data_IF_826667252850
#
_entry.id   IF_826667252850
#
_cell.length_a   1.000
_cell.length_b   1.000
_cell.length_c   1.000
_cell.angle_alpha   90.00
_cell.angle_beta   90.00
_cell.angle_gamma   90.00
#
_symmetry.space_group_name_H-M   'P 1'
#
loop_
_entity.id
_entity.type
_entity.pdbx_description
1 polymer ?
#
# COMPACT_ATOMS: atom_id res chain seq x y z
N UNK A 1 -23.01 24.78 22.16
CA UNK A 1 -22.05 24.10 22.45
C UNK A 1 -21.24 23.52 21.33
N UNK A 2 -20.10 24.28 20.85
CA UNK A 2 -19.83 23.87 19.73
C UNK A 2 -18.26 23.09 19.68
N UNK A 3 -18.06 22.20 19.49
CA UNK A 3 -17.15 21.15 19.97
C UNK A 3 -15.76 21.61 19.14
N UNK A 4 -14.63 21.94 19.99
CA UNK A 4 -13.15 22.64 19.76
C UNK A 4 -12.41 21.72 19.16
N UNK A 5 -12.73 20.68 18.93
CA UNK A 5 -11.89 19.45 18.05
C UNK A 5 -11.82 19.54 16.42
N UNK A 6 -12.85 20.21 15.67
CA UNK A 6 -12.56 20.31 14.36
C UNK A 6 -11.81 21.91 14.09
N UNK A 7 -11.17 22.62 14.57
CA UNK A 7 -10.58 24.02 14.64
C UNK A 7 -9.35 23.06 14.23
N UNK A 8 -8.36 22.66 14.98
CA UNK A 8 -7.10 21.84 15.08
C UNK A 8 -6.64 21.02 13.99
N UNK A 9 -7.44 20.12 13.71
CA UNK A 9 -7.74 19.32 12.87
C UNK A 9 -7.83 19.97 11.27
N UNK A 10 -8.56 20.61 11.09
CA UNK A 10 -8.79 21.84 9.60
C UNK A 10 -7.73 23.13 10.01
N UNK A 11 -7.17 23.08 10.93
CA UNK A 11 -5.93 24.21 10.03
C UNK A 11 -4.62 22.97 9.87
N UNK A 12 -4.60 21.91 10.70
CA UNK A 12 -3.54 20.88 9.88
C UNK A 12 -3.93 20.37 8.54
N UNK A 13 -5.15 19.64 8.25
CA UNK A 13 -5.68 19.49 6.49
C UNK A 13 -5.46 20.77 5.94
N UNK A 14 -5.51 22.29 6.19
CA UNK A 14 -4.94 23.18 5.31
C UNK A 14 -3.48 23.57 4.93
N UNK A 15 -2.76 23.30 6.02
CA UNK A 15 -1.29 23.00 6.27
C UNK A 15 -1.09 21.93 5.29
N UNK A 16 -1.62 20.68 5.20
CA UNK A 16 -1.35 19.70 4.96
C UNK A 16 -1.09 19.97 3.52
N UNK A 17 -2.65 20.46 2.92
CA UNK A 17 -2.97 20.65 1.46
C UNK A 17 -1.90 21.54 0.88
N UNK A 18 -1.66 22.84 1.47
CA UNK A 18 -1.01 23.66 0.69
C UNK A 18 0.55 23.20 0.10
N UNK A 19 1.35 22.28 1.44
CA UNK A 19 2.35 21.18 1.23
C UNK A 19 2.52 20.68 -0.36
N UNK A 20 1.15 19.82 -0.16
CA UNK A 20 1.19 19.18 -1.34
C UNK A 20 1.30 19.56 -2.60
N UNK A 21 0.00 20.91 -2.45
CA UNK A 21 -0.25 21.59 -3.91
C UNK A 21 1.27 21.69 -4.15
N UNK A 22 2.03 22.59 -3.69
CA UNK A 22 3.25 23.14 -3.40
C UNK A 22 4.37 22.30 -4.46
N UNK A 23 4.19 20.61 -3.56
CA UNK A 23 4.84 19.84 -4.24
C UNK A 23 4.42 19.29 -5.58
N UNK A 24 3.28 19.26 -5.59
CA UNK A 24 2.58 18.75 -6.86
C UNK A 24 3.13 19.80 -7.77
N UNK A 25 2.75 20.83 -7.83
CA UNK A 25 3.13 22.22 -8.95
C UNK A 25 4.75 21.82 -9.25
N UNK A 26 5.69 21.07 -8.69
CA UNK A 26 6.91 21.34 -8.41
C UNK A 26 7.51 19.76 -9.77
N UNK A 27 6.34 18.76 -8.83
CA UNK A 27 6.69 17.24 -9.72
C UNK A 27 5.98 17.28 -11.04
N UNK A 28 5.16 18.42 -11.52
CA UNK A 28 4.11 17.97 -12.04
C UNK A 28 4.72 17.82 -13.49
N UNK A 29 5.83 18.06 -13.61
CA UNK A 29 6.66 17.92 -15.38
C UNK A 29 7.67 16.53 -15.03
N UNK A 30 8.15 15.89 -13.95
CA UNK A 30 8.75 14.83 -13.80
C UNK A 30 7.63 13.77 -14.39
N UNK A 31 8.79 13.26 -15.09
CA UNK A 31 7.90 11.90 -15.65
C UNK A 31 6.99 11.49 -16.48
N UNK A 32 6.07 12.03 -17.75
CA UNK A 32 5.04 11.92 -18.33
C UNK A 32 4.74 10.45 -18.74
N UNK A 33 5.80 9.89 -19.35
CA UNK A 33 6.24 8.30 -19.93
C UNK A 33 6.01 7.63 -19.05
N UNK A 34 6.33 7.54 -17.41
CA UNK A 34 6.05 6.58 -16.54
C UNK A 34 4.73 6.20 -15.93
N UNK A 35 3.64 6.77 -16.51
CA UNK A 35 2.05 7.06 -16.17
C UNK A 35 1.31 6.17 -16.72
N UNK A 36 2.16 5.31 -17.38
CA UNK A 36 1.65 3.99 -18.71
C UNK A 36 0.62 3.18 -17.58
N UNK A 37 -0.41 2.80 -17.88
CA UNK A 37 -1.02 1.42 -17.11
C UNK A 37 -0.58 0.61 -16.37
N UNK A 38 0.10 0.04 -17.99
CA UNK A 38 0.86 -1.40 -17.72
C UNK A 38 2.05 -1.49 -16.63
N UNK A 39 2.85 -0.08 -16.70
CA UNK A 39 3.88 -0.41 -15.86
C UNK A 39 3.34 -0.54 -14.45
N UNK A 40 2.13 0.43 -14.17
CA UNK A 40 1.82 0.29 -13.08
C UNK A 40 1.07 -1.04 -11.71
N UNK A 41 0.41 -1.23 -13.38
CA UNK A 41 0.18 -3.39 -12.87
C UNK A 41 1.28 -4.23 -12.68
N UNK A 42 2.58 -4.00 -13.70
CA UNK A 42 3.77 -4.65 -13.46
C UNK A 42 4.16 -4.26 -11.69
N UNK A 43 4.44 -3.19 -11.59
CA UNK A 43 4.66 -3.01 -9.92
C UNK A 43 4.02 -3.46 -9.04
N UNK A 44 2.27 -3.68 -9.41
CA UNK A 44 1.39 -4.24 -8.18
C UNK A 44 1.74 -5.48 -8.19
N UNK A 45 2.02 -6.31 -9.66
CA UNK A 45 2.13 -7.62 -9.54
C UNK A 45 3.53 -7.85 -8.60
N UNK A 46 4.23 -7.35 -8.86
CA UNK A 46 5.45 -7.50 -8.13
C UNK A 46 5.70 -7.11 -6.62
N UNK A 47 4.86 -6.36 -6.60
CA UNK A 47 4.46 -6.06 -4.69
C UNK A 47 3.70 -7.38 -4.12
N UNK A 48 2.60 -7.59 -4.97
CA UNK A 48 2.09 -9.10 -4.87
C UNK A 48 3.18 -10.25 -4.52
N UNK A 49 3.56 -10.28 -5.65
CA UNK A 49 4.75 -11.53 -5.51
C UNK A 49 5.55 -11.15 -4.37
N UNK A 50 6.24 -10.24 -3.94
CA UNK A 50 7.13 -9.97 -3.09
C UNK A 50 6.20 -10.50 -1.57
N UNK A 51 4.89 -9.92 -1.29
CA UNK A 51 4.20 -10.45 -0.13
C UNK A 51 3.61 -11.61 -0.15
N UNK A 52 3.88 -12.71 -1.28
CA UNK A 52 3.75 -14.29 -1.28
C UNK A 52 5.08 -14.56 -0.69
N UNK A 53 6.27 -14.18 -1.93
CA UNK A 53 7.72 -14.50 -1.17
C UNK A 53 7.57 -14.61 0.30
N UNK A 54 7.62 -13.83 1.26
CA UNK A 54 7.11 -13.16 2.73
C UNK A 54 6.24 -14.45 3.20
N UNK A 55 5.09 -14.69 2.34
CA UNK A 55 4.61 -15.74 2.91
C UNK A 55 5.00 -16.67 3.45
N UNK A 56 5.58 -17.06 1.93
CA UNK A 56 6.21 -18.24 1.95
C UNK A 56 7.69 -18.70 2.73
N UNK A 57 8.35 -17.82 3.49
CA UNK A 57 8.93 -17.75 4.43
C UNK A 57 8.33 -17.64 5.30
N UNK A 58 7.50 -16.80 6.04
CA UNK A 58 6.87 -16.84 6.91
C UNK A 58 6.63 -18.65 7.32
N UNK A 59 5.71 -19.70 5.88
CA UNK A 59 5.47 -20.43 6.24
C UNK A 59 6.56 -21.83 6.72
N UNK A 60 7.56 -21.68 5.95
CA UNK A 60 8.97 -21.96 5.52
C UNK A 60 9.75 -22.26 7.22
N UNK A 61 9.47 -21.05 7.99
CA UNK A 61 9.94 -20.50 9.12
C UNK A 61 9.52 -21.46 10.57
N UNK A 62 8.60 -22.61 9.78
CA UNK A 62 8.26 -23.24 10.86
C UNK A 62 9.08 -24.83 10.97
N UNK A 63 9.93 -24.97 9.89
CA UNK A 63 10.52 -25.85 9.24
C UNK A 63 12.08 -26.07 9.11
N UNK A 64 12.37 -24.49 9.33
CA UNK A 64 13.76 -24.11 9.44
C UNK A 64 14.64 -22.65 10.04
N UNK A 65 15.43 -22.92 10.53
CA UNK A 65 15.94 -22.06 11.67
C UNK A 65 16.97 -20.70 10.73
N UNK A 66 16.99 -21.20 9.78
CA UNK A 66 17.78 -20.09 8.34
C UNK A 66 16.96 -19.44 7.88
N UNK A 67 15.38 -19.45 8.07
CA UNK A 67 13.90 -18.63 7.63
C UNK A 67 14.02 -17.51 7.93
N UNK A 68 14.25 -17.17 8.81
CA UNK A 68 14.99 -15.41 9.68
C UNK A 68 15.59 -14.93 9.06
N UNK A 69 16.52 -15.10 8.80
CA UNK A 69 17.96 -14.92 7.64
C UNK A 69 17.51 -14.99 6.25
N UNK A 70 16.76 -15.21 5.60
CA UNK A 70 15.98 -15.70 4.18
C UNK A 70 15.16 -13.91 4.26
N UNK A 71 14.19 -14.00 5.32
CA UNK A 71 13.05 -12.81 5.39
C UNK A 71 13.56 -11.67 5.28
N UNK A 72 14.89 -11.25 6.04
CA UNK A 72 15.53 -9.48 5.79
C UNK A 72 15.77 -9.11 4.74
N UNK A 73 16.75 -10.10 3.62
CA UNK A 73 16.29 -9.85 2.58
C UNK A 73 15.01 -9.69 1.43
N UNK A 74 13.87 -10.40 1.43
CA UNK A 74 12.74 -10.53 1.08
C UNK A 74 12.08 -9.35 1.61
N UNK A 75 11.96 -8.92 2.85
CA UNK A 75 11.45 -7.23 3.47
C UNK A 75 12.32 -6.13 2.68
N UNK A 76 13.44 -6.19 2.33
CA UNK A 76 14.55 -4.69 1.98
C UNK A 76 13.67 -5.00 0.52
N UNK A 77 13.33 -5.93 -0.68
CA UNK A 77 12.91 -6.20 -1.85
C UNK A 77 11.70 -5.75 -2.02
N UNK A 78 10.70 -5.99 -0.93
CA UNK A 78 9.49 -5.86 -0.55
C UNK A 78 9.34 -4.17 -0.57
N UNK A 79 10.32 -3.68 0.69
CA UNK A 79 10.10 -1.76 0.85
C UNK A 79 10.38 -1.79 -0.47
N UNK A 80 11.48 -1.53 -1.26
CA UNK A 80 12.10 -1.18 -2.40
C UNK A 80 11.28 -1.31 -3.52
N UNK A 81 10.52 -2.07 -3.89
CA UNK A 81 9.62 -2.07 -4.63
C UNK A 81 8.02 -1.50 -4.29
N UNK A 82 7.29 -1.28 -3.22
CA UNK A 82 6.57 -0.85 -2.51
C UNK A 82 6.78 0.75 -2.60
N UNK A 83 8.04 0.87 -1.90
CA UNK A 83 8.54 2.47 -2.56
C UNK A 83 8.16 3.12 -3.82
N UNK A 84 8.75 2.23 -4.60
CA UNK A 84 8.56 2.65 -6.23
C UNK A 84 7.06 2.38 -7.05
N UNK A 85 6.36 1.92 -6.32
CA UNK A 85 4.68 1.62 -6.38
C UNK A 85 4.15 2.85 -6.01
N UNK A 86 4.46 3.17 -4.79
CA UNK A 86 4.16 4.55 -3.86
C UNK A 86 4.42 5.71 -4.72
N UNK A 87 6.10 5.63 -5.39
CA UNK A 87 6.38 6.90 -6.18
C UNK A 87 5.70 7.28 -7.37
N UNK A 88 5.46 6.23 -8.36
CA UNK A 88 4.81 5.81 -9.74
C UNK A 88 3.43 6.47 -9.61
N UNK A 89 2.90 6.05 -8.37
CA UNK A 89 1.16 6.59 -8.25
C UNK A 89 0.85 7.65 -7.74
N UNK A 90 2.11 8.55 -7.55
CA UNK A 90 1.74 9.77 -6.89
C UNK A 90 0.87 9.78 -5.18
N UNK A 91 1.44 8.77 -4.95
CA UNK A 91 0.85 9.10 -3.39
C UNK A 91 -0.84 8.91 -3.48
N UNK A 92 -1.68 9.26 -4.20
CA UNK A 92 -3.09 9.54 -4.63
C UNK A 92 -3.79 8.93 -3.35
N UNK A 93 -3.16 7.44 -2.82
CA UNK A 93 -3.98 7.15 -1.92
C UNK A 93 -3.49 7.80 0.01
N UNK A 94 -2.31 8.95 -0.13
CA UNK A 94 -1.99 10.06 0.56
C UNK A 94 -2.05 11.40 0.26
N UNK A 95 -2.83 11.41 -1.03
CA UNK A 95 -3.15 13.10 -1.08
C UNK A 95 -4.39 13.36 0.08
N UNK A 96 -4.05 14.96 -0.07
CA UNK A 96 -5.18 15.52 1.02
C UNK A 96 -6.28 15.67 0.50
N UNK A 97 -7.32 15.36 1.11
CA UNK A 97 -8.44 15.86 1.28
C UNK A 97 -9.01 16.72 0.29
N UNK A 98 -8.54 17.88 0.51
CA UNK A 98 -8.82 19.32 -0.03
C UNK A 98 -8.02 19.81 -1.29
N UNK A 99 -7.51 18.76 -1.76
CA UNK A 99 -6.82 18.56 -3.26
C UNK A 99 -7.41 18.14 -4.12
N UNK A 100 -8.55 16.93 -3.46
CA UNK A 100 -9.26 15.93 -4.64
C UNK A 100 -11.01 16.01 -4.73
N UNK A 101 -11.33 15.99 -5.51
CA UNK A 101 -13.03 16.38 -5.70
C UNK A 101 -13.87 15.13 -4.50
N UNK A 102 -14.89 15.16 -4.28
CA UNK A 102 -15.45 14.98 -3.51
C UNK A 102 -15.61 13.56 -3.98
N UNK A 103 -15.85 12.70 -5.20
CA UNK A 103 -16.10 11.58 -5.96
C UNK A 103 -14.48 10.77 -5.44
N UNK A 104 -13.17 11.45 -5.77
CA UNK A 104 -12.22 11.01 -5.45
C UNK A 104 -11.76 10.80 -3.88
N UNK A 105 -12.65 11.39 -3.18
CA UNK A 105 -12.41 11.13 -2.04
C UNK A 105 -13.29 9.54 -1.45
N UNK A 106 -14.21 9.48 -2.35
CA UNK A 106 -15.23 8.25 -1.77
C UNK A 106 -14.62 7.32 -2.59
N UNK A 107 -13.64 7.00 -3.45
CA UNK A 107 -12.95 6.21 -4.26
C UNK A 107 -12.37 5.69 -3.32
N UNK A 108 -11.30 6.62 -2.95
CA UNK A 108 -10.47 6.09 -1.38
C UNK A 108 -11.02 6.01 -0.17
N UNK A 109 -11.87 6.36 0.18
CA UNK A 109 -12.53 5.60 1.36
C UNK A 109 -13.02 4.37 1.03
N UNK A 110 -13.63 4.02 -0.14
CA UNK A 110 -13.78 2.64 -0.46
C UNK A 110 -12.82 1.76 -0.84
N UNK A 111 -11.52 1.78 -1.17
CA UNK A 111 -10.29 1.23 -1.53
C UNK A 111 -9.72 1.21 0.22
N UNK A 112 -10.03 1.99 1.12
CA UNK A 112 -9.41 1.62 1.88
C UNK A 112 -10.28 0.87 3.43
N UNK A 113 -11.82 1.30 3.03
CA UNK A 113 -12.76 -0.35 3.09
C UNK A 113 -12.60 -1.38 3.27
N UNK A 114 -11.97 -1.15 1.75
CA UNK A 114 -11.58 -3.05 0.98
C UNK A 114 -10.59 -3.40 1.76
N UNK A 115 -9.04 -2.45 2.00
CA UNK A 115 -8.12 -2.78 2.69
C UNK A 115 -8.33 -3.27 3.62
N UNK A 116 -8.91 -2.66 4.75
CA UNK A 116 -9.11 -2.86 6.37
C UNK A 116 -9.87 -4.49 6.18
N UNK A 117 -10.85 -4.64 5.36
CA UNK A 117 -11.55 -5.79 5.44
C UNK A 117 -10.61 -6.76 5.36
N UNK A 118 -9.56 -6.61 4.12
CA UNK A 118 -8.88 -7.42 3.78
C UNK A 118 -7.74 -7.85 4.66
N UNK A 119 -7.18 -6.87 5.71
CA UNK A 119 -6.71 -6.78 6.69
C UNK A 119 -7.25 -8.11 7.74
N UNK A 120 -8.41 -7.55 8.15
CA UNK A 120 -8.94 -7.96 9.16
C UNK A 120 -8.92 -9.50 8.68
N UNK A 121 -9.74 -9.87 7.92
CA UNK A 121 -10.10 -11.39 7.14
C UNK A 121 -8.36 -11.70 7.26
N UNK A 122 -7.26 -11.16 7.25
CA UNK A 122 -6.57 -12.60 6.68
C UNK A 122 -5.68 -12.46 8.00
N UNK A 123 -5.70 -11.49 9.09
CA UNK A 123 -4.74 -11.28 10.36
C UNK A 123 -5.89 -12.47 10.86
N UNK A 124 -7.08 -12.41 11.19
CA UNK A 124 -7.93 -13.38 12.02
C UNK A 124 -7.92 -14.62 11.29
N UNK A 125 -7.51 -14.87 10.12
CA UNK A 125 -6.68 -16.16 9.28
C UNK A 125 -5.73 -16.60 10.21
N UNK A 126 -4.70 -15.67 10.40
CA UNK A 126 -3.34 -16.21 10.92
C UNK A 126 -3.55 -17.00 12.58
N UNK A 127 -4.35 -15.53 13.04
CA UNK A 127 -4.36 -16.14 14.78
C UNK A 127 -5.39 -17.15 14.64
N UNK A 128 -6.31 -17.67 14.15
CA UNK A 128 -7.18 -18.72 13.87
C UNK A 128 -6.12 -19.99 13.80
N UNK A 129 -5.37 -19.88 12.62
CA UNK A 129 -4.30 -20.64 12.37
C UNK A 129 -3.45 -21.40 13.18
N UNK A 130 -2.64 -19.96 14.05
CA UNK A 130 -1.83 -19.83 15.14
C UNK A 130 -2.60 -20.77 16.67
N UNK A 131 -3.52 -20.17 17.05
CA UNK A 131 -4.46 -21.16 18.17
C UNK A 131 -4.60 -22.34 17.91
N UNK A 132 -5.09 -22.60 16.58
CA UNK A 132 -5.30 -24.41 16.40
C UNK A 132 -4.29 -25.15 16.18
N UNK A 133 -2.62 -24.55 15.57
CA UNK A 133 -1.96 -25.27 15.42
C UNK A 133 -1.15 -25.66 17.36
N UNK A 134 -1.27 -24.01 18.08
CA UNK A 134 -1.18 -24.19 19.38
C UNK A 134 -0.95 -25.03 20.20
N UNK A 135 -2.31 -25.61 19.70
CA UNK A 135 -3.25 -26.80 20.83
C UNK A 135 -2.65 -28.20 20.10
N UNK A 136 -2.01 -28.40 19.08
CA UNK A 136 -2.60 -29.72 18.76
C UNK A 136 -0.55 -30.07 18.26
N UNK A 137 -0.16 -28.89 18.14
CA UNK A 137 1.02 -29.21 17.40
C UNK A 137 2.87 -28.26 18.11
N UNK A 138 2.79 -28.82 18.71
CA UNK A 138 4.31 -28.86 19.93
C UNK A 138 5.61 -28.13 18.69
N UNK A 139 5.66 -27.18 18.68
CA UNK A 139 7.36 -26.67 18.15
C UNK A 139 7.52 -25.18 18.64
N UNK A 140 8.42 -25.40 18.81
CA UNK A 140 9.32 -23.95 19.45
C UNK A 140 9.30 -22.98 18.41
N UNK A 141 9.21 -22.91 16.91
CA UNK A 141 9.25 -22.33 16.20
C UNK A 141 7.72 -21.28 15.95
N UNK A 142 6.88 -21.95 16.46
CA UNK A 142 5.17 -21.55 16.02
C UNK A 142 5.14 -20.69 16.22
N UNK A 143 5.54 -19.60 17.65
CA UNK A 143 5.21 -18.30 18.26
C UNK A 143 5.80 -17.43 17.27
N UNK A 144 7.05 -17.73 16.67
CA UNK A 144 7.82 -16.86 15.62
C UNK A 144 6.87 -17.14 14.04
N UNK A 145 6.90 -17.77 13.78
CA UNK A 145 6.11 -18.45 12.17
C UNK A 145 4.83 -17.33 12.19
N UNK A 146 4.22 -18.06 13.80
CA UNK A 146 2.91 -16.65 14.24
C UNK A 146 2.75 -15.56 13.81
N UNK A 147 3.98 -15.03 14.30
CA UNK A 147 4.24 -13.56 14.01
C UNK A 147 5.17 -13.45 12.58
N UNK A 148 5.38 -13.79 11.75
CA UNK A 148 5.44 -13.63 10.98
C UNK A 148 4.28 -13.70 9.69
N UNK A 149 3.72 -14.89 9.85
CA UNK A 149 2.35 -14.64 9.09
C UNK A 149 1.27 -13.32 9.35
N UNK A 150 1.24 -12.81 10.68
CA UNK A 150 0.00 -11.83 11.63
C UNK A 150 1.14 -10.51 10.30
N UNK A 151 2.54 -10.63 10.78
CA UNK A 151 3.11 -9.41 10.22
C UNK A 151 2.83 -9.36 8.19
N UNK A 152 2.84 -10.16 7.56
CA UNK A 152 2.62 -10.33 6.30
C UNK A 152 1.05 -10.21 6.14
N UNK A 153 -0.12 -10.50 6.86
CA UNK A 153 -1.17 -10.23 6.30
C UNK A 153 -1.58 -8.64 6.79
N UNK A 154 -0.89 -8.14 7.63
CA UNK A 154 -0.96 -6.77 7.90
C UNK A 154 0.03 -5.82 6.55
N UNK A 155 0.83 -6.39 6.11
CA UNK A 155 1.32 -5.66 5.23
C UNK A 155 0.24 -5.65 3.80
N UNK A 156 0.07 -6.85 3.75
CA UNK A 156 -0.93 -7.29 2.46
C UNK A 156 -2.10 -6.60 2.74
N UNK A 157 -2.68 -6.33 3.98
CA UNK A 157 -3.62 -4.82 3.90
C UNK A 157 -3.16 -3.98 3.92
N UNK A 158 -2.06 -3.60 3.96
CA UNK A 158 -1.62 -2.14 3.87
C UNK A 158 -1.30 -1.90 2.28
N UNK A 159 -1.12 -2.81 1.47
CA UNK A 159 -0.99 -2.30 0.52
C UNK A 159 -2.11 -2.55 -0.80
N UNK A 160 -3.16 -3.97 -0.28
CA UNK A 160 -4.55 -3.80 -1.07
C UNK A 160 -5.22 -2.13 -1.70
N UNK A 161 -5.01 -1.24 -0.57
CA UNK A 161 -5.72 0.26 -1.26
C UNK A 161 -5.19 0.80 -2.67
N UNK A 162 -3.66 0.79 -2.30
CA UNK A 162 -2.92 0.88 -3.54
C UNK A 162 -2.34 -0.29 -4.81
N UNK A 163 -2.64 -1.55 -5.10
CA UNK A 163 -2.91 -2.42 -5.66
C UNK A 163 -4.20 -2.25 -6.10
N UNK A 164 -5.38 -1.88 -5.68
CA UNK A 164 -6.72 -1.84 -6.24
C UNK A 164 -6.67 -0.75 -7.48
N UNK A 165 -6.18 0.48 -6.30
CA UNK A 165 -6.22 1.56 -7.69
C UNK A 165 -5.50 1.77 -8.56
N UNK A 166 -4.50 0.70 -8.25
CA UNK A 166 -3.10 0.62 -9.86
C UNK A 166 -3.61 -0.12 -10.95
N UNK A 167 -4.82 -0.90 -10.36
CA UNK A 167 -5.53 -1.68 -11.45
C UNK A 167 -6.97 -0.82 -11.98
N UNK A 168 -7.36 -0.46 -11.46
CA UNK A 168 -9.00 0.66 -11.24
C UNK A 168 -8.31 1.56 -12.01
N UNK A 169 -7.36 2.80 -11.34
CA UNK A 169 -7.27 3.77 -12.65
C UNK A 169 -6.82 3.94 -14.02
N UNK A 170 -7.57 4.71 -14.83
CA UNK A 170 -7.46 4.74 -16.18
C UNK A 170 -6.12 5.50 -16.39
N UNK A 171 -5.48 5.57 -17.70
CA UNK A 171 -4.67 6.33 -18.14
C UNK A 171 -4.80 7.94 -18.58
N UNK A 172 -3.93 8.66 -17.45
CA UNK A 172 -4.46 10.18 -18.10
C UNK A 172 -4.58 10.31 -19.75
N UNK A 173 -5.72 10.44 -20.39
CA UNK A 173 -5.59 11.01 -21.96
C UNK A 173 -4.92 12.27 -22.31
N UNK A 174 -4.37 11.39 -23.14
CA UNK A 174 -2.80 12.26 -23.57
C UNK A 174 -3.91 13.90 -24.61
N UNK A 175 -4.93 14.32 -23.82
CA UNK A 175 -5.18 15.75 -23.98
C UNK A 175 -4.12 16.65 -23.76
N UNK A 176 -3.43 17.78 -24.47
CA UNK A 176 -2.33 18.75 -24.27
C UNK A 176 -0.99 18.52 -24.78
N UNK A 177 -0.78 17.73 -25.26
CA UNK A 177 1.22 17.87 -25.42
C UNK A 177 1.20 18.08 -27.21
N UNK A 178 0.38 18.28 -28.23
CA UNK A 178 0.55 18.39 -29.26
C UNK A 178 0.47 19.90 -29.45
N UNK A 179 0.01 20.89 -29.04
CA UNK A 179 -0.31 22.45 -29.30
C UNK A 179 1.00 23.22 -28.50
N UNK A 180 2.38 22.35 -28.12
CA UNK A 180 2.99 22.98 -28.04
C UNK A 180 4.58 23.22 -28.91
N UNK A 181 4.17 22.78 -29.96
CA UNK A 181 5.41 22.21 -31.08
C UNK A 181 5.20 23.08 -32.38
N UNK A 182 3.99 23.87 -32.17
CA UNK A 182 3.55 24.72 -33.27
C UNK A 182 3.76 26.55 -33.08
N UNK A 183 4.79 26.28 -33.10
CA UNK A 183 5.28 28.54 -33.24
C UNK A 183 6.69 28.29 -33.37
#
# INVERSE_FOLDING_TARGET
MTTPSSDLLTRYQAYRTRRFLEHDAKTRHWLPNWRTQERRRILAVFVMASLLTLLVIAVWSLFSRWAPIAWVPATVMFLVTWTMLQTVSRRHSDAPVGALDEWEVQQRNEARSIGLTVTQALVMVAVLVLIVLSGTYDNENLAYAGALWTLAALLAGGCAPAVVLAWITPDPELEDTEDFDQK
#
